data_IF_937627013808
#
_entry.id   IF_937627013808
#
_cell.length_a   1.000
_cell.length_b   1.000
_cell.length_c   1.000
_cell.angle_alpha   90.00
_cell.angle_beta   90.00
_cell.angle_gamma   90.00
#
_symmetry.space_group_name_H-M   'P 1'
#
loop_
_entity.id
_entity.type
_entity.pdbx_description
1 polymer ?
#
# COMPACT_ATOMS: atom_id res chain seq x y z
N UNK A 1 -1.55 88.54 1.05
CA UNK A 1 -1.82 87.62 0.07
C UNK A 1 -0.38 86.20 0.42
N UNK A 2 -0.61 85.24 1.48
CA UNK A 2 -0.17 84.07 1.76
C UNK A 2 -0.40 82.64 1.53
N UNK A 3 -0.53 81.94 0.51
CA UNK A 3 -0.71 81.04 0.17
C UNK A 3 -0.17 79.28 0.94
N UNK A 4 -1.63 78.92 1.51
CA UNK A 4 -1.36 77.73 2.03
C UNK A 4 -1.58 76.59 1.28
N UNK A 5 -0.48 75.86 1.43
CA UNK A 5 -0.26 74.78 0.94
C UNK A 5 -0.28 73.47 1.96
N UNK A 6 -2.01 73.03 1.45
CA UNK A 6 -1.96 71.85 2.53
C UNK A 6 -1.88 70.54 1.12
N UNK A 7 -0.33 70.23 2.46
CA UNK A 7 -0.03 68.67 1.71
C UNK A 7 -1.04 67.67 2.39
N UNK A 8 -2.03 67.21 1.27
CA UNK A 8 -2.61 65.35 1.45
C UNK A 8 -1.92 64.78 1.44
N UNK A 9 -1.64 64.18 2.68
CA UNK A 9 -1.09 62.83 2.88
C UNK A 9 -1.70 61.24 2.21
N UNK A 10 -1.66 60.95 1.05
CA UNK A 10 -2.38 59.64 1.28
C UNK A 10 -1.85 58.82 1.49
N UNK A 11 -2.44 58.31 2.77
CA UNK A 11 -2.03 57.03 3.43
C UNK A 11 -2.77 55.64 2.42
N UNK A 12 -1.96 55.08 1.32
CA UNK A 12 -2.31 54.24 0.87
C UNK A 12 -2.60 52.50 1.60
N UNK A 13 -4.10 52.26 1.84
CA UNK A 13 -4.40 51.15 2.20
C UNK A 13 -4.03 50.40 1.51
N UNK A 14 -2.89 49.47 2.18
CA UNK A 14 -2.42 48.49 1.63
C UNK A 14 -3.37 47.37 1.81
N UNK A 15 -4.44 47.05 0.91
CA UNK A 15 -5.48 45.82 1.05
C UNK A 15 -4.62 44.20 1.68
N UNK A 16 -4.48 44.46 2.96
CA UNK A 16 -4.41 43.39 3.42
C UNK A 16 -5.10 41.63 2.07
N UNK A 17 -4.62 41.68 1.31
CA UNK A 17 -5.53 40.48 0.30
C UNK A 17 -4.95 39.16 1.55
N UNK A 18 -6.17 38.45 2.01
CA UNK A 18 -6.03 37.19 2.95
C UNK A 18 -5.49 36.67 1.40
N UNK A 19 -4.77 35.20 1.95
CA UNK A 19 -4.56 34.14 0.78
C UNK A 19 -5.95 33.82 0.11
N UNK A 20 -5.95 33.36 -0.59
CA UNK A 20 -7.48 32.58 -0.85
C UNK A 20 -7.07 31.06 -0.29
N UNK A 21 -8.51 30.96 0.32
CA UNK A 21 -8.76 29.55 0.75
C UNK A 21 -8.29 28.24 -0.29
N UNK A 22 -7.68 27.43 -0.11
CA UNK A 22 -6.96 26.77 -0.99
C UNK A 22 -7.91 25.54 -1.10
N UNK A 23 -8.18 25.30 -3.03
CA UNK A 23 -9.31 24.71 -3.36
C UNK A 23 -8.76 23.45 -3.09
N UNK A 24 -9.90 22.40 -3.06
CA UNK A 24 -9.50 21.12 -2.85
C UNK A 24 -10.07 20.67 -4.71
N UNK A 25 -9.44 19.72 -5.28
CA UNK A 25 -9.92 18.55 -6.30
C UNK A 25 -9.65 17.18 -6.10
N UNK A 26 -10.71 16.73 -6.92
CA UNK A 26 -10.40 15.18 -6.54
C UNK A 26 -10.63 13.98 -7.43
N UNK A 27 -9.93 12.98 -8.03
CA UNK A 27 -9.64 12.60 -9.17
C UNK A 27 -10.20 11.05 -9.29
N UNK A 28 -10.69 10.22 -9.80
CA UNK A 28 -10.50 8.93 -9.99
C UNK A 28 -10.41 8.35 -11.11
N UNK A 29 -9.54 7.63 -10.82
CA UNK A 29 -8.89 6.62 -11.84
C UNK A 29 -8.96 4.83 -12.22
N UNK A 30 -8.20 4.25 -12.64
CA UNK A 30 -8.21 2.84 -12.64
C UNK A 30 -7.03 2.67 -12.64
N UNK A 31 -5.82 2.07 -12.02
CA UNK A 31 -4.81 2.00 -12.22
C UNK A 31 -4.30 0.92 -11.19
N UNK A 32 -3.17 0.04 -11.65
CA UNK A 32 -2.67 -1.04 -10.90
C UNK A 32 -3.83 -2.23 -10.86
N UNK A 33 -4.73 -2.47 -11.19
CA UNK A 33 -5.89 -3.31 -11.32
C UNK A 33 -6.55 -3.06 -10.51
N UNK A 34 -6.74 -1.75 -9.71
CA UNK A 34 -7.66 -1.10 -8.87
C UNK A 34 -8.52 0.38 -8.72
N UNK A 35 -9.19 0.61 -8.35
CA UNK A 35 -9.38 1.94 -8.08
C UNK A 35 -8.94 2.62 -7.68
N UNK A 36 -7.98 3.71 -8.41
CA UNK A 36 -7.42 4.79 -7.33
C UNK A 36 -8.17 5.86 -7.18
N UNK A 37 -8.17 6.87 -5.58
CA UNK A 37 -8.80 7.95 -5.91
C UNK A 37 -7.67 8.79 -5.05
N UNK A 38 -7.79 10.07 -5.92
CA UNK A 38 -6.59 11.22 -5.68
C UNK A 38 -7.85 12.01 -5.33
N UNK A 39 -6.89 13.40 -3.93
CA UNK A 39 -7.29 14.54 -3.80
C UNK A 39 -6.01 15.37 -3.85
N UNK A 40 -6.40 16.58 -4.15
CA UNK A 40 -4.75 17.52 -3.70
C UNK A 40 -5.83 19.26 -3.50
N UNK A 41 -4.90 19.63 -2.56
CA UNK A 41 -5.36 21.25 -2.12
C UNK A 41 -3.84 22.16 -2.71
N UNK A 42 -4.64 23.10 -3.36
CA UNK A 42 -3.92 24.00 -4.08
C UNK A 42 -4.05 25.45 -3.93
N UNK A 43 -3.70 26.64 -4.25
CA UNK A 43 -3.80 27.88 -4.44
C UNK A 43 -5.42 28.29 -5.35
N UNK A 44 -5.57 27.43 -6.39
CA UNK A 44 -6.88 27.11 -7.51
C UNK A 44 -6.63 26.09 -8.49
N UNK A 45 -7.34 25.57 -8.79
CA UNK A 45 -8.15 24.65 -9.58
C UNK A 45 -6.83 23.85 -10.40
N UNK A 46 -6.60 24.67 -11.32
CA UNK A 46 -5.81 24.38 -12.58
C UNK A 46 -4.10 23.73 -11.56
N UNK A 47 -4.08 24.83 -10.39
CA UNK A 47 -2.65 23.81 -9.75
C UNK A 47 -2.86 22.57 -9.56
N UNK A 48 -4.09 22.24 -8.95
CA UNK A 48 -4.56 21.21 -8.26
C UNK A 48 -4.76 20.15 -9.43
N UNK A 49 -5.48 20.52 -10.23
CA UNK A 49 -5.37 19.60 -11.45
C UNK A 49 -3.71 19.11 -12.29
N UNK A 50 -3.03 20.18 -12.29
CA UNK A 50 -1.78 20.00 -12.94
C UNK A 50 -1.28 18.82 -11.75
N UNK A 51 -1.19 18.89 -10.19
CA UNK A 51 -0.21 18.29 -9.47
C UNK A 51 -1.01 16.72 -9.22
N UNK A 52 -1.88 16.47 -9.42
CA UNK A 52 -2.98 15.24 -9.31
C UNK A 52 -2.66 14.64 -10.94
N UNK A 53 -2.52 15.39 -12.21
CA UNK A 53 -1.94 14.37 -13.09
C UNK A 53 -0.17 13.98 -12.99
N UNK A 54 0.05 15.13 -12.51
CA UNK A 54 1.32 14.49 -12.06
C UNK A 54 1.78 13.04 -11.21
N UNK A 55 0.64 13.33 -10.71
CA UNK A 55 0.66 12.30 -9.36
C UNK A 55 0.38 10.33 -10.10
N UNK A 56 -0.82 10.78 -10.85
CA UNK A 56 -1.34 9.91 -12.17
C UNK A 56 -0.12 9.35 -12.66
N UNK A 57 0.82 10.32 -13.28
CA UNK A 57 1.60 9.47 -14.12
C UNK A 57 2.99 8.74 -13.82
N UNK A 58 3.27 9.17 -12.64
CA UNK A 58 4.22 8.34 -11.66
C UNK A 58 3.58 7.12 -11.01
N UNK A 59 2.39 7.12 -10.68
CA UNK A 59 1.58 5.63 -10.69
C UNK A 59 1.61 4.93 -12.56
N UNK A 60 1.39 5.16 -13.09
CA UNK A 60 1.44 4.82 -14.15
C UNK A 60 3.09 4.50 -14.83
N UNK A 61 3.59 5.03 -14.21
CA UNK A 61 5.07 4.46 -15.01
C UNK A 61 5.28 3.73 -13.75
N UNK A 62 5.47 3.54 -12.49
CA UNK A 62 5.68 2.27 -11.69
C UNK A 62 4.85 1.42 -12.04
N UNK A 63 3.12 1.72 -12.55
CA UNK A 63 2.70 0.29 -12.78
C UNK A 63 3.63 -0.37 -14.58
N UNK A 64 3.61 0.49 -15.51
CA UNK A 64 4.80 0.14 -16.01
C UNK A 64 5.82 -0.61 -15.75
N UNK A 65 6.49 -0.49 -15.20
CA UNK A 65 7.96 -1.57 -14.40
C UNK A 65 7.14 -2.93 -13.78
N UNK A 66 6.13 -2.74 -12.77
CA UNK A 66 5.88 -3.59 -12.15
C UNK A 66 4.87 -4.85 -12.42
N UNK A 67 4.13 -4.61 -13.43
CA UNK A 67 2.78 -5.04 -13.71
C UNK A 67 3.50 -6.23 -13.85
N UNK A 68 3.32 -7.13 -13.15
CA UNK A 68 2.98 -8.81 -13.20
C UNK A 68 2.14 -8.93 -14.51
N UNK A 69 0.44 -8.14 -14.76
CA UNK A 69 0.00 -8.91 -15.81
C UNK A 69 0.09 -8.06 -17.48
N UNK A 70 0.90 -7.08 -17.89
CA UNK A 70 1.63 -6.94 -18.68
C UNK A 70 2.93 -7.67 -19.01
N UNK A 71 2.64 -7.57 -20.22
CA UNK A 71 4.15 -8.74 -20.84
C UNK A 71 5.39 -7.78 -20.96
N UNK A 72 5.14 -6.52 -21.19
CA UNK A 72 6.34 -5.45 -21.17
C UNK A 72 7.23 -4.58 -19.98
N UNK A 73 6.67 -5.63 -18.63
CA UNK A 73 7.48 -5.03 -17.58
C UNK A 73 8.55 -5.25 -17.14
N UNK A 74 9.16 -4.34 -16.47
CA UNK A 74 10.40 -5.13 -16.67
C UNK A 74 10.06 -6.08 -15.44
N UNK A 75 9.65 -6.11 -14.00
CA UNK A 75 9.32 -7.57 -13.67
C UNK A 75 8.64 -8.56 -14.67
N UNK A 76 7.46 -8.58 -15.41
CA UNK A 76 7.68 -9.64 -16.04
C UNK A 76 8.91 -9.90 -17.48
N UNK A 77 8.93 -9.13 -17.41
CA UNK A 77 10.81 -9.57 -18.17
C UNK A 77 11.51 -10.69 -17.19
N UNK A 78 11.43 -10.14 -16.21
CA UNK A 78 12.30 -10.83 -15.49
C UNK A 78 11.80 -12.27 -15.03
N UNK A 79 10.62 -12.36 -15.09
CA UNK A 79 9.27 -13.51 -14.55
C UNK A 79 9.50 -14.30 -15.88
N UNK A 80 9.92 -13.96 -17.22
CA UNK A 80 10.09 -15.03 -18.42
C UNK A 80 11.30 -15.15 -18.73
N UNK A 81 12.24 -14.97 -18.01
CA UNK A 81 13.89 -15.28 -18.21
C UNK A 81 13.97 -16.62 -17.82
N UNK A 82 14.70 -17.70 -18.93
CA UNK A 82 14.97 -19.09 -18.48
C UNK A 82 15.84 -19.18 -17.11
N UNK A 83 15.26 -20.09 -16.58
CA UNK A 83 15.85 -20.62 -15.34
C UNK A 83 17.49 -21.08 -15.51
N UNK A 84 18.76 -20.53 -14.85
CA UNK A 84 19.69 -21.11 -14.83
C UNK A 84 20.29 -19.47 -15.62
N UNK A 85 19.99 -18.39 -16.04
CA UNK A 85 20.47 -17.72 -17.15
C UNK A 85 20.78 -16.81 -16.13
N UNK A 86 21.84 -15.60 -15.91
CA UNK A 86 21.67 -14.51 -15.61
C UNK A 86 21.49 -13.72 -16.10
N UNK A 87 20.58 -12.53 -15.79
CA UNK A 87 20.29 -11.16 -15.96
C UNK A 87 20.70 -9.62 -15.21
N UNK A 88 21.32 -8.84 -15.76
CA UNK A 88 21.28 -7.23 -15.29
C UNK A 88 19.83 -7.05 -15.06
N UNK A 89 19.45 -6.31 -14.03
CA UNK A 89 18.21 -5.29 -14.23
C UNK A 89 18.04 -4.50 -13.68
N UNK A 90 17.74 -2.89 -14.54
CA UNK A 90 17.70 -1.62 -13.74
C UNK A 90 17.76 -1.01 -12.16
N UNK A 91 18.52 -0.01 -12.23
CA UNK A 91 19.14 0.42 -10.80
C UNK A 91 17.37 0.37 -9.67
N UNK A 92 16.85 0.93 -10.34
CA UNK A 92 15.67 0.93 -9.73
C UNK A 92 14.85 -0.44 -9.58
N UNK A 93 15.00 -1.06 -9.81
CA UNK A 93 14.62 -2.57 -9.57
C UNK A 93 15.20 -3.17 -8.78
N UNK A 94 16.78 -3.21 -9.35
CA UNK A 94 17.65 -3.69 -7.87
C UNK A 94 17.56 -3.43 -6.63
N UNK A 95 17.67 -1.62 -5.94
CA UNK A 95 17.30 -1.40 -5.22
C UNK A 95 15.43 -2.17 -4.48
N UNK A 96 14.92 -2.19 -5.55
CA UNK A 96 13.81 -2.67 -5.06
C UNK A 96 13.70 -4.33 -4.64
N UNK A 97 14.12 -5.02 -5.40
CA UNK A 97 14.75 -6.15 -5.19
C UNK A 97 15.75 -6.40 -3.65
N UNK A 98 16.34 -5.26 -3.29
CA UNK A 98 17.06 -5.72 -2.26
C UNK A 98 16.49 -5.07 -1.01
N UNK A 99 15.59 -4.38 -1.12
CA UNK A 99 14.33 -3.81 -0.21
C UNK A 99 13.47 -5.58 0.32
N UNK A 100 12.61 -5.86 -1.05
CA UNK A 100 11.88 -7.01 -0.54
C UNK A 100 12.84 -8.37 -0.43
N UNK A 101 13.96 -8.72 -0.30
CA UNK A 101 14.95 -9.86 0.23
C UNK A 101 15.07 -8.76 1.67
N UNK A 102 15.42 -8.05 2.35
CA UNK A 102 15.99 -7.43 3.22
C UNK A 102 14.00 -8.26 4.10
N UNK A 103 12.72 -7.38 3.62
CA UNK A 103 11.88 -8.14 4.57
C UNK A 103 11.27 -9.24 4.53
N UNK A 104 11.51 -10.23 3.40
CA UNK A 104 11.48 -11.41 3.31
C UNK A 104 12.03 -11.95 4.47
N UNK A 105 13.24 -11.87 4.82
CA UNK A 105 14.40 -11.85 5.66
C UNK A 105 13.59 -11.74 7.24
N UNK A 106 13.34 -10.39 7.97
CA UNK A 106 13.14 -10.08 9.05
C UNK A 106 11.88 -10.41 9.27
N UNK A 107 10.54 -11.14 8.16
CA UNK A 107 9.55 -11.35 8.66
C UNK A 107 9.64 -13.10 8.65
N UNK A 108 10.92 -13.44 8.19
CA UNK A 108 10.68 -14.86 8.18
C UNK A 108 10.04 -15.83 7.14
N UNK A 109 9.81 -15.05 5.93
CA UNK A 109 9.04 -15.75 4.88
C UNK A 109 7.75 -15.67 4.97
N UNK A 110 6.86 -14.91 6.35
CA UNK A 110 5.60 -14.65 6.03
C UNK A 110 5.35 -13.48 5.33
N UNK A 111 6.34 -12.70 4.58
CA UNK A 111 6.22 -12.19 3.32
C UNK A 111 7.48 -12.96 2.55
N UNK A 112 7.15 -13.21 0.76
CA UNK A 112 7.83 -13.17 0.26
C UNK A 112 7.19 -13.02 -0.93
N UNK A 113 7.89 -12.26 -1.72
CA UNK A 113 6.97 -11.79 -3.62
C UNK A 113 7.45 -13.06 -4.19
N UNK A 114 8.21 -13.94 -4.20
CA UNK A 114 8.29 -15.16 -4.99
C UNK A 114 7.00 -16.50 -5.05
N UNK A 115 5.81 -16.10 -4.93
CA UNK A 115 4.43 -16.90 -4.93
C UNK A 115 4.01 -16.97 -5.89
N UNK A 116 4.38 -16.69 -7.19
CA UNK A 116 3.43 -16.35 -8.69
C UNK A 116 3.11 -17.69 -8.86
N UNK A 117 4.01 -19.13 -8.84
CA UNK A 117 3.56 -20.45 -8.88
C UNK A 117 2.26 -20.89 -8.14
N UNK A 118 2.45 -20.44 -6.77
CA UNK A 118 1.40 -20.69 -5.59
C UNK A 118 -0.18 -19.86 -6.40
N UNK A 119 -0.05 -18.81 -6.38
CA UNK A 119 -0.94 -17.77 -6.93
C UNK A 119 -1.80 -18.67 -8.32
N UNK A 120 -1.08 -18.89 -8.96
CA UNK A 120 -1.48 -19.90 -10.33
C UNK A 120 -1.78 -21.39 -9.90
N UNK A 121 -1.39 -22.04 -9.02
CA UNK A 121 -1.98 -23.17 -8.28
C UNK A 121 -3.13 -22.95 -7.67
N UNK A 122 -3.98 -21.84 -6.85
CA UNK A 122 -4.96 -21.56 -6.54
C UNK A 122 -5.77 -20.94 -7.77
N UNK A 123 -5.45 -20.35 -8.72
CA UNK A 123 -6.24 -19.43 -9.65
C UNK A 123 -6.58 -18.40 -9.66
N UNK A 124 -5.89 -17.52 -8.75
CA UNK A 124 -6.16 -16.59 -8.21
C UNK A 124 -6.15 -15.10 -8.45
N UNK A 125 -5.75 -15.60 -10.34
CA UNK A 125 -5.45 -14.59 -11.38
C UNK A 125 -6.99 -14.75 -12.14
N UNK A 126 -7.97 -15.58 -11.71
CA UNK A 126 -8.93 -15.94 -12.72
C UNK A 126 -10.14 -16.43 -11.60
N UNK A 127 -10.93 -17.32 -11.27
CA UNK A 127 -12.27 -17.47 -10.85
C UNK A 127 -11.75 -18.00 -9.39
N UNK A 128 -10.77 -18.78 -9.27
CA UNK A 128 -10.44 -18.99 -7.95
C UNK A 128 -10.49 -20.76 -8.15
N UNK A 129 -9.18 -21.93 -7.96
CA UNK A 129 -9.59 -23.17 -7.16
C UNK A 129 -9.06 -23.90 -6.25
N UNK A 130 -9.49 -24.89 -5.70
CA UNK A 130 -8.23 -26.25 -4.33
C UNK A 130 -7.44 -26.77 -5.49
N UNK A 131 -6.44 -26.56 -5.45
CA UNK A 131 -5.23 -27.48 -6.03
C UNK A 131 -5.41 -28.57 -5.39
N UNK A 132 -5.41 -29.85 -5.74
CA UNK A 132 -4.92 -31.13 -5.17
C UNK A 132 -3.61 -31.03 -4.51
N UNK A 133 -3.11 -31.80 -3.60
CA UNK A 133 -2.03 -32.10 -3.14
C UNK A 133 -0.58 -32.32 -3.79
N UNK A 134 -0.70 -32.93 -5.13
CA UNK A 134 -0.11 -32.37 -5.91
C UNK A 134 0.43 -31.59 -6.71
N UNK A 135 -0.23 -31.13 -7.69
CA UNK A 135 -0.48 -29.57 -7.61
C UNK A 135 0.01 -28.88 -6.32
N UNK A 136 -0.13 -28.71 -5.66
CA UNK A 136 -0.01 -27.64 -4.27
C UNK A 136 1.80 -28.16 -4.10
N UNK A 137 1.86 -29.26 -3.74
CA UNK A 137 3.61 -29.69 -3.78
C UNK A 137 4.50 -29.34 -4.95
N UNK A 138 3.94 -29.34 -6.22
CA UNK A 138 4.53 -29.15 -7.61
C UNK A 138 4.77 -26.97 -7.35
N UNK A 139 3.52 -26.59 -7.03
CA UNK A 139 4.04 -25.34 -7.13
C UNK A 139 4.64 -24.64 -5.72
N UNK A 140 4.91 -24.90 -5.00
CA UNK A 140 5.56 -25.16 -3.28
C UNK A 140 6.99 -25.12 -4.07
N UNK A 141 7.28 -26.50 -4.64
CA UNK A 141 8.74 -26.73 -5.16
C UNK A 141 8.88 -25.70 -5.88
N UNK A 142 8.51 -24.38 -6.77
CA UNK A 142 8.68 -23.57 -7.62
C UNK A 142 8.67 -22.04 -6.96
N UNK A 143 8.34 -22.31 -5.91
CA UNK A 143 7.96 -20.91 -4.77
C UNK A 143 9.14 -20.46 -4.00
N UNK A 144 8.85 -18.96 -3.56
CA UNK A 144 10.07 -18.48 -2.64
C UNK A 144 11.18 -18.00 -3.03
N UNK A 145 11.66 -17.13 -2.31
CA UNK A 145 12.62 -15.98 -2.66
C UNK A 145 14.37 -16.94 -2.73
N UNK A 146 14.39 -17.94 -1.85
CA UNK A 146 15.62 -18.85 -2.10
C UNK A 146 15.80 -19.48 -3.67
N UNK A 147 14.51 -19.68 -4.74
CA UNK A 147 14.83 -20.13 -5.70
C UNK A 147 15.19 -19.00 -6.70
N UNK A 148 15.62 -17.69 -6.25
CA UNK A 148 16.32 -16.22 -7.09
C UNK A 148 17.59 -16.79 -6.63
N UNK A 149 18.88 -16.08 -7.37
CA UNK A 149 20.17 -15.80 -7.25
C UNK A 149 19.80 -14.31 -7.62
N UNK A 150 20.20 -13.70 -6.30
CA UNK A 150 20.15 -12.14 -6.10
C UNK A 150 21.48 -12.01 -6.01
N UNK A 151 22.48 -10.87 -7.24
CA UNK A 151 23.48 -10.57 -6.69
C UNK A 151 23.02 -8.96 -6.84
N UNK A 152 23.11 -8.56 -5.43
CA UNK A 152 23.02 -6.86 -4.79
C UNK A 152 23.85 -5.84 -5.73
N UNK A 153 25.04 -6.07 -5.44
CA UNK A 153 26.44 -5.58 -6.21
C UNK A 153 26.38 -5.50 -7.28
N UNK A 154 26.40 -6.56 -8.13
CA UNK A 154 25.98 -6.80 -9.22
C UNK A 154 24.96 -6.23 -10.27
N UNK A 155 23.81 -6.32 -9.36
CA UNK A 155 22.62 -5.88 -9.71
C UNK A 155 21.92 -6.68 -10.97
N UNK A 156 22.06 -8.29 -10.85
CA UNK A 156 22.18 -9.19 -11.58
C UNK A 156 20.98 -10.56 -10.94
N UNK A 157 20.53 -10.90 -11.82
CA UNK A 157 19.29 -11.72 -10.93
C UNK A 157 19.56 -13.15 -11.69
N UNK A 158 19.63 -14.65 -11.00
CA UNK A 158 19.20 -15.49 -11.66
C UNK A 158 18.31 -16.56 -11.10
N UNK A 159 17.11 -16.72 -11.95
CA UNK A 159 16.22 -17.52 -11.45
C UNK A 159 17.08 -19.42 -11.59
N UNK A 160 16.40 -19.52 -10.16
CA UNK A 160 17.19 -21.20 -10.28
C UNK A 160 16.46 -22.00 -10.55
N UNK A 161 14.93 -21.85 -10.08
CA UNK A 161 13.94 -22.72 -10.55
C UNK A 161 12.63 -21.83 -11.43
N UNK A 162 11.77 -22.23 -12.10
CA UNK A 162 10.53 -21.33 -12.14
C UNK A 162 9.58 -20.50 -11.95
N UNK A 163 10.49 -19.98 -10.33
CA UNK A 163 10.01 -18.64 -9.59
C UNK A 163 9.59 -17.53 -10.02
N UNK A 164 8.59 -16.99 -9.79
CA UNK A 164 8.43 -15.80 -10.54
C UNK A 164 7.60 -14.82 -9.13
N UNK A 165 8.19 -13.64 -9.76
CA UNK A 165 7.94 -12.53 -8.36
C UNK A 165 6.51 -12.03 -8.68
N UNK A 166 5.60 -11.66 -7.75
CA UNK A 166 4.44 -11.16 -7.87
C UNK A 166 4.29 -9.56 -7.19
N UNK A 167 3.92 -8.58 -7.90
CA UNK A 167 4.02 -7.45 -6.87
C UNK A 167 2.36 -6.77 -6.05
N UNK A 168 1.73 -8.17 -6.18
CA UNK A 168 0.56 -7.59 -5.33
C UNK A 168 0.43 -7.14 -3.82
N UNK A 169 1.99 -7.69 -3.24
CA UNK A 169 1.74 -7.02 -1.88
C UNK A 169 2.70 -6.01 -1.23
N UNK A 170 3.37 -5.23 -2.46
CA UNK A 170 4.17 -4.47 -2.30
C UNK A 170 4.05 -3.12 -3.73
N UNK A 171 3.69 -3.53 -4.26
CA UNK A 171 3.40 -2.07 -5.91
C UNK A 171 2.32 -1.36 -5.60
N UNK A 172 1.60 -1.24 -5.05
CA UNK A 172 1.15 0.37 -4.44
C UNK A 172 1.84 0.82 -3.31
N UNK A 173 2.41 0.14 -2.62
CA UNK A 173 3.15 1.22 -1.95
C UNK A 173 4.50 1.54 -2.42
N UNK A 174 5.47 0.64 -3.33
CA UNK A 174 5.82 1.43 -4.30
C UNK A 174 5.99 2.46 -4.64
N UNK A 175 4.82 2.90 -5.76
CA UNK A 175 4.16 3.79 -6.21
C UNK A 175 3.73 5.00 -5.21
N UNK A 176 3.16 4.77 -4.28
CA UNK A 176 2.59 5.80 -3.40
C UNK A 176 4.19 6.38 -2.74
N UNK A 177 5.18 5.44 -3.06
CA UNK A 177 6.35 6.34 -2.33
C UNK A 177 7.01 7.25 -3.64
N UNK A 178 7.12 6.56 -4.57
CA UNK A 178 7.19 7.03 -5.79
C UNK A 178 6.62 8.70 -5.94
N UNK A 179 5.29 8.81 -5.74
CA UNK A 179 4.58 10.09 -5.77
C UNK A 179 5.03 11.20 -4.59
N UNK A 180 5.21 10.32 -3.51
CA UNK A 180 5.90 10.87 -2.25
C UNK A 180 7.35 11.55 -2.48
N UNK A 181 7.78 10.78 -3.42
CA UNK A 181 9.37 11.32 -4.00
C UNK A 181 9.00 12.54 -5.24
N UNK A 182 8.13 12.72 -6.14
CA UNK A 182 7.81 13.18 -6.96
C UNK A 182 7.65 14.60 -6.24
N UNK A 183 6.94 14.86 -4.78
CA UNK A 183 5.73 15.82 -4.46
C UNK A 183 6.77 16.50 -3.80
N UNK A 184 8.33 15.96 -3.35
CA UNK A 184 9.08 15.99 -2.58
C UNK A 184 9.32 17.99 -2.25
N UNK A 185 9.87 18.66 -3.45
CA UNK A 185 9.80 19.94 -3.52
C UNK A 185 9.20 20.95 -3.83
N UNK A 186 7.73 20.62 -3.61
CA UNK A 186 6.36 20.93 -3.79
C UNK A 186 5.62 20.58 -3.06
N UNK A 187 5.90 20.62 -1.28
CA UNK A 187 5.26 20.21 -0.53
C UNK A 187 3.91 20.70 -0.20
N UNK A 188 2.28 20.42 -1.08
CA UNK A 188 1.15 20.31 -1.41
C UNK A 188 0.46 18.98 -0.09
N UNK A 189 -0.58 19.27 0.28
CA UNK A 189 -1.86 18.76 0.74
C UNK A 189 -2.35 17.51 0.12
N UNK A 190 -2.17 16.56 0.27
CA UNK A 190 -3.17 15.57 -0.87
C UNK A 190 -3.27 14.23 0.06
N UNK A 191 -3.64 13.39 -1.03
CA UNK A 191 -4.17 11.80 -0.65
C UNK A 191 -4.01 11.14 -1.70
N UNK A 192 -4.24 9.88 -1.49
CA UNK A 192 -4.01 8.85 -2.65
C UNK A 192 -5.01 8.25 -1.68
N UNK A 193 -5.92 7.05 -2.47
CA UNK A 193 -6.42 5.54 -1.94
C UNK A 193 -6.45 4.61 -2.94
N UNK A 194 -5.78 3.59 -3.01
CA UNK A 194 -5.59 2.28 -3.48
C UNK A 194 -6.89 1.39 -3.12
N UNK A 195 -7.94 2.01 -2.18
CA UNK A 195 -9.08 0.77 -1.79
C UNK A 195 -8.80 0.06 -0.68
N UNK A 196 -8.07 1.09 0.29
CA UNK A 196 -7.44 0.74 1.63
C UNK A 196 -5.93 0.51 1.69
N UNK A 197 -5.53 1.14 1.24
CA UNK A 197 -3.53 1.67 0.72
C UNK A 197 -3.60 3.07 0.47
N UNK A 198 -3.23 3.68 1.58
CA UNK A 198 -3.71 5.48 1.37
C UNK A 198 -2.36 6.16 1.83
N UNK A 199 -1.85 6.87 0.68
CA UNK A 199 -1.14 7.64 1.52
C UNK A 199 -1.45 9.07 1.63
N UNK A 200 -0.61 9.89 2.42
CA UNK A 200 -1.18 11.50 2.03
C UNK A 200 -0.20 12.66 2.75
N UNK A 201 -0.35 13.53 1.96
CA UNK A 201 0.61 14.60 3.05
C UNK A 201 -0.42 15.84 3.44
N UNK A 202 -0.22 16.35 4.64
CA UNK A 202 -0.78 17.60 4.73
C UNK A 202 -0.44 18.83 4.55
N UNK A 203 0.96 18.69 3.42
CA UNK A 203 1.63 20.07 3.20
C UNK A 203 2.34 21.52 4.15
N UNK A 204 2.84 22.08 4.15
CA UNK A 204 2.68 22.99 5.23
C UNK A 204 1.65 23.56 6.02
N UNK A 205 0.26 23.48 5.55
CA UNK A 205 -0.83 24.16 6.33
C UNK A 205 -1.08 22.50 7.80
N UNK A 206 -0.83 21.46 7.79
CA UNK A 206 -0.70 20.62 8.42
C UNK A 206 -1.82 19.99 8.15
N UNK A 207 -2.53 19.70 6.59
CA UNK A 207 -4.00 19.15 6.86
C UNK A 207 -4.03 17.85 7.25
N UNK A 208 -5.02 17.48 7.99
CA UNK A 208 -5.34 16.30 8.37
C UNK A 208 -6.39 15.38 7.68
N UNK A 209 -6.19 14.44 6.79
CA UNK A 209 -7.04 13.82 6.20
C UNK A 209 -7.85 12.57 7.03
N UNK A 210 -8.84 12.24 6.91
CA UNK A 210 -9.86 11.10 7.67
C UNK A 210 -9.39 9.74 6.80
N UNK A 211 -9.05 9.03 7.43
CA UNK A 211 -9.08 7.48 6.46
C UNK A 211 -9.66 6.64 7.57
N UNK A 212 -10.95 6.13 6.88
CA UNK A 212 -11.08 4.95 7.72
C UNK A 212 -10.78 3.90 7.93
N UNK A 213 -11.29 3.12 9.09
CA UNK A 213 -10.73 1.64 9.05
C UNK A 213 -12.12 0.52 8.54
N UNK A 214 -12.46 -0.24 7.79
CA UNK A 214 -13.69 -0.46 7.59
C UNK A 214 -13.73 -2.26 8.46
N UNK A 215 -14.92 -2.37 8.28
CA UNK A 215 -15.21 -4.01 9.30
C UNK A 215 -14.47 -4.41 8.36
N UNK A 216 -14.16 -5.67 8.52
CA UNK A 216 -13.14 -6.96 8.27
C UNK A 216 -14.30 -7.59 7.12
N UNK A 217 -15.40 -8.01 7.48
CA UNK A 217 -16.46 -8.51 6.84
C UNK A 217 -17.49 -7.70 5.72
N UNK A 218 -17.20 -6.12 5.71
CA UNK A 218 -18.25 -5.13 5.30
C UNK A 218 -17.43 -3.96 4.72
N UNK A 219 -16.68 -4.09 4.04
CA UNK A 219 -15.83 -3.26 3.28
C UNK A 219 -16.32 -1.22 3.58
N UNK A 220 -18.00 -1.45 3.14
CA UNK A 220 -18.58 -0.31 3.19
C UNK A 220 -18.57 0.64 4.51
N UNK A 221 -18.51 -0.72 5.63
CA UNK A 221 -18.78 0.03 7.02
C UNK A 221 -17.76 0.17 7.97
N UNK A 222 -17.74 1.86 7.63
CA UNK A 222 -16.21 1.68 8.62
C UNK A 222 -16.55 1.92 10.17
N UNK A 223 -15.71 0.89 10.70
CA UNK A 223 -15.45 0.84 12.40
C UNK A 223 -14.67 1.85 13.33
N UNK A 224 -13.77 2.74 12.52
CA UNK A 224 -12.96 3.58 13.40
C UNK A 224 -12.64 4.85 11.90
N UNK A 225 -12.19 5.46 12.58
CA UNK A 225 -11.50 6.94 11.73
C UNK A 225 -10.21 7.33 12.31
N UNK A 226 -9.17 7.45 11.10
CA UNK A 226 -7.72 7.76 11.48
C UNK A 226 -7.82 9.28 11.20
N UNK A 227 -6.89 10.52 11.55
CA UNK A 227 -6.59 11.78 11.40
C UNK A 227 -5.01 11.58 10.90
N UNK A 228 -4.56 11.34 9.31
CA UNK A 228 -3.31 11.00 8.88
C UNK A 228 -2.96 12.44 8.65
N UNK A 229 -1.61 13.36 9.06
CA UNK A 229 -1.17 14.54 8.06
C UNK A 229 -0.01 13.92 7.60
N UNK A 230 0.32 12.48 7.58
CA UNK A 230 1.04 12.33 6.83
C UNK A 230 1.88 10.61 6.60
N UNK A 231 2.70 10.37 5.93
CA UNK A 231 2.92 9.03 6.29
C UNK A 231 1.51 7.60 5.14
N UNK A 232 1.73 6.73 5.14
CA UNK A 232 1.04 5.26 4.53
C UNK A 232 0.34 4.61 5.75
N UNK A 233 -1.16 4.48 5.45
CA UNK A 233 -1.38 2.91 5.75
C UNK A 233 -2.50 2.53 4.98
N UNK A 234 -1.76 1.18 5.43
CA UNK A 234 -1.95 0.20 4.37
C UNK A 234 -2.91 -1.43 5.38
N UNK A 235 -3.90 -1.31 4.66
CA UNK A 235 -4.95 -2.58 5.21
C UNK A 235 -4.42 -4.01 4.26
N UNK A 236 -5.10 -4.83 4.99
CA UNK A 236 -4.76 -6.17 4.17
C UNK A 236 -6.00 -7.05 5.18
N UNK A 237 -6.86 -7.53 4.00
CA UNK A 237 -7.94 -8.46 4.73
C UNK A 237 -8.33 -9.60 3.11
N UNK A 238 -8.88 -10.61 3.92
CA UNK A 238 -8.82 -11.80 2.79
C UNK A 238 -10.47 -11.63 2.30
N UNK A 239 -10.98 -10.78 2.84
CA UNK A 239 -12.54 -9.93 1.75
C UNK A 239 -12.15 -9.07 0.97
N UNK A 240 -10.66 -8.35 0.76
CA UNK A 240 -10.65 -7.88 -0.46
C UNK A 240 -11.05 -8.49 -1.79
N UNK A 241 -10.61 -9.75 -1.66
CA UNK A 241 -10.92 -10.51 -2.95
C UNK A 241 -10.87 -11.95 -2.70
N UNK A 242 -12.35 -12.43 -2.61
CA UNK A 242 -12.68 -13.69 -2.55
C UNK A 242 -13.18 -14.28 -3.83
N UNK A 243 -13.08 -16.11 -3.30
CA UNK A 243 -13.45 -16.63 -4.37
C UNK A 243 -14.11 -17.86 -3.98
N UNK A 244 -14.74 -18.39 -4.88
CA UNK A 244 -16.20 -19.10 -4.55
C UNK A 244 -15.88 -20.25 -5.15
N UNK A 245 -15.62 -21.68 -4.57
CA UNK A 245 -15.28 -22.86 -4.93
C UNK A 245 -15.85 -23.68 -4.97
N UNK A 246 -17.45 -23.27 -5.22
CA UNK A 246 -18.68 -24.21 -5.40
C UNK A 246 -18.90 -24.36 -3.73
N UNK A 247 -19.84 -25.62 -3.12
CA UNK A 247 -20.55 -26.08 -2.02
C UNK A 247 -20.46 -25.08 -1.03
N UNK A 248 -20.30 -23.86 -1.03
CA UNK A 248 -20.20 -22.57 -0.11
C UNK A 248 -18.65 -22.48 0.62
N UNK A 249 -17.59 -23.10 0.12
CA UNK A 249 -16.24 -22.95 0.09
C UNK A 249 -16.01 -21.61 -0.14
N UNK A 250 -15.23 -20.72 0.76
CA UNK A 250 -14.62 -19.33 -0.06
C UNK A 250 -12.98 -19.16 0.25
N UNK A 251 -12.31 -18.59 -0.34
CA UNK A 251 -11.02 -18.58 -0.44
C UNK A 251 -10.86 -17.10 -0.64
N UNK A 252 -9.81 -16.85 0.41
CA UNK A 252 -8.90 -14.97 0.07
C UNK A 252 -7.98 -15.44 -0.77
N UNK A 253 -7.25 -14.62 -0.84
CA UNK A 253 -6.32 -14.15 -2.38
C UNK A 253 -4.65 -13.83 -1.53
N UNK A 254 -5.19 -13.86 -0.24
CA UNK A 254 -3.21 -13.73 0.59
C UNK A 254 -3.43 -15.70 0.86
N UNK A 255 -2.07 -15.60 0.11
CA UNK A 255 -1.58 -17.43 0.86
C UNK A 255 -0.57 -16.63 1.95
N UNK A 256 0.25 -17.96 2.82
CA UNK A 256 1.09 -18.21 3.64
C UNK A 256 1.97 -18.82 2.89
N UNK A 257 2.99 -17.95 2.00
CA UNK A 257 4.14 -18.68 1.25
C UNK A 257 4.71 -19.91 2.05
N UNK A 258 4.58 -20.10 3.11
CA UNK A 258 5.52 -20.70 3.82
C UNK A 258 4.41 -22.32 3.95
N UNK A 259 3.51 -22.19 3.97
CA UNK A 259 2.58 -23.47 3.94
C UNK A 259 2.16 -23.12 2.21
N UNK A 260 2.34 -22.28 1.64
CA UNK A 260 1.50 -22.60 0.33
C UNK A 260 -0.04 -22.61 0.17
N UNK A 261 -0.48 -22.33 1.36
CA UNK A 261 -2.36 -22.07 1.41
C UNK A 261 -2.68 -20.93 1.67
N UNK A 262 -3.94 -20.62 1.24
CA UNK A 262 -4.97 -19.41 1.81
C UNK A 262 -4.77 -19.14 3.12
N UNK A 263 -4.52 -17.90 3.65
CA UNK A 263 -4.71 -17.47 5.17
C UNK A 263 -6.05 -17.85 5.80
N UNK A 264 -6.22 -18.43 6.57
CA UNK A 264 -7.76 -18.66 7.27
C UNK A 264 -8.82 -17.95 7.88
N UNK A 265 -8.09 -17.17 8.17
CA UNK A 265 -8.94 -16.36 9.67
C UNK A 265 -9.30 -14.98 9.08
N UNK A 266 -10.85 -13.98 9.52
CA UNK A 266 -11.53 -13.38 9.03
C UNK A 266 -11.15 -12.17 9.55
N UNK A 267 -10.26 -11.57 9.70
CA UNK A 267 -9.75 -10.14 9.95
C UNK A 267 -9.30 -9.20 9.24
N UNK A 268 -8.88 -7.96 9.64
CA UNK A 268 -7.97 -6.64 8.81
C UNK A 268 -7.06 -6.73 9.64
N UNK A 269 -5.92 -6.64 8.80
CA UNK A 269 -4.70 -5.35 9.80
C UNK A 269 -4.26 -3.94 8.97
N UNK A 270 -4.40 -3.27 9.56
CA UNK A 270 -3.95 -2.03 9.21
C UNK A 270 -2.51 -1.54 9.65
N UNK A 271 -1.56 -1.14 8.85
CA UNK A 271 -0.34 -0.71 9.51
C UNK A 271 -0.11 0.76 8.99
N UNK A 272 0.43 2.03 9.53
CA UNK A 272 0.99 2.85 9.33
C UNK A 272 2.16 2.94 9.48
N UNK A 273 2.75 3.59 8.68
CA UNK A 273 4.52 3.55 8.36
C UNK A 273 4.46 5.12 7.79
N UNK A 274 6.02 5.76 7.53
CA UNK A 274 6.01 6.92 6.93
C UNK A 274 6.60 6.68 5.26
N UNK A 275 7.15 5.34 5.18
CA UNK A 275 7.41 4.71 3.93
C UNK A 275 6.01 4.17 3.84
N UNK A 276 5.78 3.96 2.31
CA UNK A 276 4.42 3.24 2.12
C UNK A 276 4.58 2.08 1.66
N UNK A 277 5.77 1.57 0.61
CA UNK A 277 6.19 0.44 0.58
C UNK A 277 6.54 -0.22 2.14
N UNK A 278 6.85 0.39 2.90
CA UNK A 278 7.37 -0.94 4.34
C UNK A 278 6.07 -1.28 5.05
N UNK A 279 4.73 0.14 4.92
CA UNK A 279 3.36 -0.14 5.29
C UNK A 279 2.76 -1.13 4.39
N UNK A 280 2.65 -1.69 3.13
CA UNK A 280 1.93 -2.71 2.63
C UNK A 280 2.88 -3.88 2.60
N UNK A 281 3.74 -4.17 2.53
CA UNK A 281 4.85 -5.53 2.62
C UNK A 281 4.15 -5.67 4.09
N UNK A 282 4.40 -4.79 5.41
CA UNK A 282 3.83 -5.16 6.50
C UNK A 282 2.19 -5.72 6.98
N UNK A 283 1.75 -4.91 6.18
CA UNK A 283 0.24 -5.67 6.34
C UNK A 283 -0.03 -6.52 5.80
N UNK A 284 0.72 -6.89 4.71
CA UNK A 284 0.57 -8.51 4.38
C UNK A 284 1.21 -9.25 5.33
N UNK A 285 2.29 -9.15 5.70
CA UNK A 285 3.19 -10.04 6.36
C UNK A 285 3.20 -10.33 7.82
N UNK A 286 1.96 -9.33 8.37
CA UNK A 286 1.68 -9.60 9.51
C UNK A 286 0.42 -9.84 9.75
N UNK A 287 -0.76 -10.12 8.59
CA UNK A 287 -2.33 -10.49 7.96
C UNK A 287 -1.47 -12.14 8.11
N UNK A 288 -0.14 -12.49 7.77
CA UNK A 288 0.44 -13.80 7.51
C UNK A 288 0.50 -14.70 8.58
N UNK A 289 1.18 -13.54 9.61
CA UNK A 289 1.33 -14.15 10.74
C UNK A 289 0.32 -14.51 11.59
N UNK A 290 -0.84 -13.68 11.39
CA UNK A 290 -2.00 -13.51 12.31
C UNK A 290 -1.98 -12.58 13.95
N UNK A 291 -2.77 -12.12 14.45
CA UNK A 291 -3.05 -11.20 15.47
C UNK A 291 -1.81 -11.91 16.69
N UNK A 292 -1.85 -13.16 16.88
CA UNK A 292 -1.12 -13.43 18.17
C UNK A 292 0.23 -12.85 18.17
N UNK A 293 0.98 -13.78 16.84
CA UNK A 293 2.68 -13.58 16.80
C UNK A 293 2.72 -12.10 16.27
N UNK A 294 1.91 -11.78 14.91
CA UNK A 294 2.17 -10.68 14.28
C UNK A 294 1.71 -9.56 15.38
N UNK A 295 1.19 -8.78 16.19
CA UNK A 295 1.24 -8.01 16.95
C UNK A 295 2.69 -8.20 18.07
N UNK A 296 2.79 -8.91 18.39
CA UNK A 296 3.98 -9.41 19.25
C UNK A 296 5.36 -8.91 18.51
N UNK A 297 5.35 -9.58 16.88
CA UNK A 297 6.26 -8.58 16.17
C UNK A 297 6.45 -7.87 15.53
N UNK A 298 5.45 -7.00 15.69
CA UNK A 298 5.28 -5.87 15.19
C UNK A 298 5.88 -5.01 16.62
N UNK A 299 5.02 -5.15 18.02
CA UNK A 299 5.47 -4.36 18.94
C UNK A 299 6.78 -4.27 19.26
N UNK A 300 7.56 -5.47 18.97
CA UNK A 300 8.61 -5.94 19.64
C UNK A 300 10.12 -5.21 18.31
N UNK A 301 8.98 -4.48 17.38
CA UNK A 301 9.95 -3.66 16.78
C UNK A 301 9.67 -2.03 16.27
N UNK A 302 8.47 -1.47 17.41
CA UNK A 302 8.08 -0.43 17.42
C UNK A 302 7.13 -0.29 16.09
N UNK A 303 6.41 -0.86 15.27
CA UNK A 303 5.44 -0.86 14.26
C UNK A 303 4.33 -0.90 14.47
N UNK A 304 3.67 0.54 13.96
CA UNK A 304 2.29 0.59 14.26
C UNK A 304 1.44 -0.24 13.70
N UNK A 305 0.73 -1.12 14.11
CA UNK A 305 -0.06 -1.90 13.73
C UNK A 305 -0.97 -2.17 14.47
N UNK A 306 -2.64 -2.35 14.06
CA UNK A 306 -3.63 -2.65 14.26
C UNK A 306 -4.51 -3.61 13.87
N UNK A 307 -4.85 -4.76 14.18
CA UNK A 307 -5.62 -5.77 13.43
C UNK A 307 -7.38 -5.40 14.23
N UNK A 308 -8.14 -5.94 13.51
CA UNK A 308 -9.68 -5.77 13.20
C UNK A 308 -9.74 -6.78 13.45
N UNK A 309 -10.47 -7.87 14.53
CA UNK A 309 -11.02 -8.89 14.50
C UNK A 309 -12.26 -8.63 14.95
N UNK A 310 -13.30 -9.32 14.15
CA UNK A 310 -14.69 -9.57 14.44
C UNK A 310 -15.15 -10.41 15.32
N UNK A 311 -16.20 -9.83 16.24
CA UNK A 311 -16.95 -10.89 17.26
C UNK A 311 -17.85 -11.69 16.60
N UNK A 312 -17.65 -13.13 17.12
CA UNK A 312 -18.23 -14.37 16.24
C UNK A 312 -19.77 -13.73 16.66
N UNK A 313 -20.50 -14.10 15.56
CA UNK A 313 -21.99 -13.77 15.95
C UNK A 313 -22.91 -12.01 15.75
N UNK A 314 -21.64 -11.35 15.38
CA UNK A 314 -22.35 -10.04 15.77
C UNK A 314 -21.51 -8.99 15.06
N UNK A 315 -21.95 -7.52 14.49
CA UNK A 315 -21.20 -6.78 13.74
C UNK A 315 -20.37 -6.30 14.90
N UNK A 316 -20.09 -6.48 16.07
CA UNK A 316 -18.89 -5.57 16.43
C UNK A 316 -17.39 -6.10 16.09
N UNK A 317 -16.57 -5.41 16.51
CA UNK A 317 -14.76 -5.56 16.14
C UNK A 317 -14.42 -5.69 17.20
N UNK A 318 -13.26 -6.18 17.86
CA UNK A 318 -11.94 -5.62 18.87
C UNK A 318 -10.77 -5.32 18.25
N UNK A 319 -10.12 -4.56 18.33
CA UNK A 319 -8.82 -3.73 18.17
C UNK A 319 -7.90 -4.35 19.03
N UNK A 320 -7.04 -4.86 18.26
CA UNK A 320 -5.57 -5.12 18.91
C UNK A 320 -4.65 -3.95 18.19
N UNK A 321 -3.77 -3.70 19.07
CA UNK A 321 -2.81 -2.47 18.82
C UNK A 321 -1.35 -2.33 19.29
N UNK A 322 -0.90 -2.06 18.57
CA UNK A 322 0.46 -2.32 19.23
C UNK A 322 0.69 -0.59 19.76
N UNK A 323 1.91 -0.95 20.60
CA UNK A 323 1.76 0.54 21.47
C UNK A 323 2.17 1.73 20.24
N UNK A 324 2.87 1.40 19.70
CA UNK A 324 2.87 2.38 18.22
C UNK A 324 2.04 2.84 18.10
N UNK A 325 0.46 1.96 17.78
CA UNK A 325 -0.38 2.93 16.62
C UNK A 325 -1.03 3.42 17.63
N UNK A 326 -1.13 3.14 19.14
CA UNK A 326 -2.01 3.54 20.28
C UNK A 326 -1.74 4.93 20.52
N UNK A 327 0.00 5.26 20.54
CA UNK A 327 0.43 6.86 20.39
C UNK A 327 0.59 7.86 19.43
N UNK A 328 0.06 7.24 18.63
CA UNK A 328 -0.01 7.56 17.11
C UNK A 328 -1.64 7.77 16.50
N UNK A 329 -2.50 7.15 17.35
CA UNK A 329 -3.53 7.32 17.05
C UNK A 329 -4.28 6.75 18.33
N UNK A 330 -4.22 7.86 19.33
CA UNK A 330 -5.15 7.48 20.18
C UNK A 330 -6.88 7.13 19.76
N UNK A 331 -7.19 6.08 19.85
CA UNK A 331 -8.14 5.54 19.75
C UNK A 331 -8.97 5.87 20.64
N UNK A 332 -10.04 7.06 20.90
CA UNK A 332 -10.94 7.57 21.76
C UNK A 332 -11.68 5.83 22.32
N UNK A 333 -11.78 5.75 23.29
CA UNK A 333 -13.07 4.12 23.56
C UNK A 333 -14.34 4.76 22.81
N UNK A 334 -14.55 5.10 21.95
CA UNK A 334 -16.14 4.83 21.39
C UNK A 334 -16.44 3.67 21.27
N UNK A 335 -17.66 3.05 21.75
CA UNK A 335 -18.00 2.08 21.86
C UNK A 335 -17.93 1.81 20.44
N UNK A 336 -18.06 0.07 20.01
CA UNK A 336 -18.60 -0.19 19.17
C UNK A 336 -20.05 -0.13 18.47
N UNK A 337 -19.09 0.21 17.68
CA UNK A 337 -21.50 0.93 16.67
C UNK A 337 -21.22 -1.07 15.75
#
# INVERSE_FOLDING_TARGET
>A
MRLAVVAALLLGAAACQQPAAPVRVGRTVVLMGTTATFAAEAADRAAALARLERMVRVVEATEAELSTWRDDSALSELNRQPPGEPRSVPPPLCDLLGRLEGWREATAGAFDPAIGSLIDAWGLRAAGRRPDAAALGAARARAGWPLLGFDREACTVIRLADATLDAGAFGKGEALDGVRAAERDDPGAWLIDFGGQVAVSGGAAGTAWPVALAHPAHRDQPVAELQLAGGSLATSAASERTFSLGSGDRIGHILDPRSGAPVAWQASVAVWHPNAFTADVLSTALYVMGPDAGLDWAAARDFAACFIVPAAGSDRVTFLTTPAFEQRFPLQARGAL
#
